data_IF_869237066594
#
_entry.id   IF_869237066594
#
_cell.length_a   1.000
_cell.length_b   1.000
_cell.length_c   1.000
_cell.angle_alpha   90.00
_cell.angle_beta   90.00
_cell.angle_gamma   90.00
#
_symmetry.space_group_name_H-M   'P 1'
#
loop_
_entity.id
_entity.type
_entity.pdbx_description
1 polymer ?
#
# COMPACT_ATOMS: atom_id res chain seq x y z
N UNK A 1 -18.34 6.31 -59.74
CA UNK A 1 -16.86 7.10 -58.50
C UNK A 1 -15.98 5.80 -58.72
N UNK A 2 -14.84 6.74 -59.12
CA UNK A 2 -13.93 6.13 -58.95
C UNK A 2 -13.23 5.61 -58.30
N UNK A 3 -13.00 3.79 -57.94
CA UNK A 3 -12.55 3.11 -57.14
C UNK A 3 -11.40 3.85 -55.96
N UNK A 4 -10.51 4.50 -56.22
CA UNK A 4 -9.54 4.97 -55.67
C UNK A 4 -10.01 6.17 -54.57
N UNK A 5 -10.96 6.65 -55.32
CA UNK A 5 -11.87 7.81 -54.18
C UNK A 5 -13.04 7.44 -53.00
N UNK A 6 -13.21 5.93 -53.68
CA UNK A 6 -14.05 5.08 -52.57
C UNK A 6 -13.26 5.07 -51.14
N UNK A 7 -11.95 3.66 -51.58
CA UNK A 7 -10.75 3.79 -50.60
C UNK A 7 -10.74 4.87 -49.74
N UNK A 8 -10.15 6.30 -50.39
CA UNK A 8 -9.75 7.35 -49.89
C UNK A 8 -10.70 7.60 -48.51
N UNK A 9 -11.99 8.17 -48.96
CA UNK A 9 -12.97 8.15 -47.75
C UNK A 9 -13.36 7.17 -46.61
N UNK A 10 -13.06 5.99 -47.09
CA UNK A 10 -12.92 4.81 -46.11
C UNK A 10 -12.34 4.83 -45.03
N UNK A 11 -10.84 5.21 -45.71
CA UNK A 11 -9.55 5.38 -44.54
C UNK A 11 -9.97 6.60 -43.57
N UNK A 12 -10.42 8.23 -44.04
CA UNK A 12 -10.43 9.31 -43.72
C UNK A 12 -11.51 8.72 -42.95
N UNK A 13 -12.60 8.19 -42.97
CA UNK A 13 -13.47 8.31 -42.01
C UNK A 13 -13.12 7.24 -41.02
N UNK A 14 -12.68 6.09 -41.24
CA UNK A 14 -12.26 5.14 -40.44
C UNK A 14 -11.03 6.21 -39.33
N UNK A 15 -9.94 6.90 -39.59
CA UNK A 15 -9.17 7.60 -39.18
C UNK A 15 -10.03 8.65 -38.03
N UNK A 16 -11.07 9.45 -38.45
CA UNK A 16 -11.51 9.79 -37.64
C UNK A 16 -12.59 9.86 -36.40
N UNK A 17 -13.07 8.22 -36.62
CA UNK A 17 -13.66 7.40 -35.62
C UNK A 17 -12.40 7.06 -34.55
N UNK A 18 -11.78 6.60 -35.39
CA UNK A 18 -10.69 6.07 -34.22
C UNK A 18 -10.14 7.40 -33.49
N UNK A 19 -9.97 8.94 -34.48
CA UNK A 19 -9.39 9.97 -33.22
C UNK A 19 -10.70 10.23 -32.36
N UNK A 20 -12.07 9.79 -32.97
CA UNK A 20 -13.28 10.61 -32.07
C UNK A 20 -13.41 9.66 -30.74
N UNK A 21 -12.91 8.23 -30.67
CA UNK A 21 -12.91 7.32 -29.92
C UNK A 21 -11.73 7.38 -29.20
N UNK A 22 -10.93 7.85 -29.59
CA UNK A 22 -9.78 7.91 -28.46
C UNK A 22 -10.01 9.54 -27.72
N UNK A 23 -10.88 10.45 -28.28
CA UNK A 23 -10.93 11.51 -27.04
C UNK A 23 -11.59 11.19 -25.89
N UNK A 24 -11.92 10.08 -25.64
CA UNK A 24 -12.99 9.81 -24.79
C UNK A 24 -11.89 10.06 -23.01
N UNK A 25 -11.50 11.31 -22.73
CA UNK A 25 -10.75 11.41 -21.67
C UNK A 25 -12.15 11.54 -20.54
N UNK A 26 -11.99 10.26 -19.43
CA UNK A 26 -12.43 9.86 -18.54
C UNK A 26 -12.70 11.09 -17.48
N UNK A 27 -14.08 12.02 -17.45
CA UNK A 27 -13.78 13.25 -16.76
C UNK A 27 -13.62 12.86 -15.33
N UNK A 28 -12.34 13.37 -15.35
CA UNK A 28 -11.48 13.36 -13.90
C UNK A 28 -13.25 13.69 -12.80
N UNK A 29 -13.10 12.97 -12.19
CA UNK A 29 -13.90 13.80 -10.79
C UNK A 29 -13.65 14.19 -9.98
N UNK A 30 -13.29 15.51 -9.91
CA UNK A 30 -12.60 16.49 -8.98
C UNK A 30 -13.77 16.23 -8.09
N UNK A 31 -13.14 15.74 -6.56
CA UNK A 31 -13.99 15.97 -5.15
C UNK A 31 -13.09 17.39 -4.56
N UNK A 32 -14.01 18.27 -3.79
CA UNK A 32 -13.42 19.24 -2.97
C UNK A 32 -12.26 18.46 -1.85
N UNK A 33 -11.45 19.69 -1.68
CA UNK A 33 -10.66 19.44 -0.48
C UNK A 33 -11.19 19.02 0.50
N UNK A 34 -10.94 17.98 1.51
CA UNK A 34 -11.84 17.34 2.45
C UNK A 34 -11.11 18.63 3.63
N UNK A 35 -11.87 19.64 4.17
CA UNK A 35 -11.73 20.75 4.78
C UNK A 35 -12.02 20.27 6.71
N UNK A 36 -12.34 19.14 6.81
CA UNK A 36 -13.22 18.10 8.14
C UNK A 36 -11.90 17.15 7.96
N UNK A 37 -11.23 17.06 7.40
CA UNK A 37 -9.71 16.05 7.52
C UNK A 37 -8.68 16.29 8.03
N UNK A 38 -8.68 17.57 8.27
CA UNK A 38 -7.36 18.09 9.00
C UNK A 38 -6.55 17.99 9.82
N UNK A 39 -5.73 16.77 9.46
CA UNK A 39 -5.01 16.27 10.38
C UNK A 39 -3.65 16.79 10.50
N UNK A 40 -3.07 17.16 12.03
CA UNK A 40 -1.70 17.54 12.10
C UNK A 40 -0.45 16.53 11.42
N UNK A 41 -0.66 15.72 10.53
CA UNK A 41 0.28 15.00 10.27
C UNK A 41 0.79 14.86 8.86
N UNK A 42 0.40 15.70 7.83
CA UNK A 42 0.02 15.83 6.55
C UNK A 42 0.04 17.18 6.19
N UNK A 43 0.62 17.65 4.71
CA UNK A 43 1.12 19.00 4.47
C UNK A 43 -0.23 18.97 3.69
N UNK A 44 -1.30 19.68 3.91
CA UNK A 44 -2.78 19.93 2.99
C UNK A 44 -2.33 20.46 1.92
N UNK A 45 -1.45 21.76 2.13
CA UNK A 45 -0.97 22.80 1.19
C UNK A 45 -0.46 22.30 -0.16
N UNK A 46 -0.15 21.05 -0.27
CA UNK A 46 1.30 20.63 -1.58
C UNK A 46 0.65 20.31 -2.59
N UNK A 47 0.76 20.96 -3.59
CA UNK A 47 0.14 20.54 -5.06
C UNK A 47 0.20 19.04 -5.64
N UNK A 48 1.23 18.44 -5.01
CA UNK A 48 1.33 16.90 -5.19
C UNK A 48 1.56 16.05 -4.63
N UNK A 49 0.74 16.46 -3.44
CA UNK A 49 0.94 15.68 -2.14
C UNK A 49 0.07 14.79 -1.81
N UNK A 50 -0.06 13.39 -0.95
CA UNK A 50 -0.68 12.51 -0.81
C UNK A 50 -2.31 12.68 -0.84
N UNK A 51 -3.16 13.43 -0.24
CA UNK A 51 -4.17 13.84 0.18
C UNK A 51 -4.66 14.72 -1.54
N UNK A 52 -3.70 15.07 -1.72
CA UNK A 52 -4.10 16.15 -3.29
C UNK A 52 -4.55 15.22 -4.08
N UNK A 53 -4.10 14.08 -4.58
CA UNK A 53 -3.76 13.08 -5.66
C UNK A 53 -4.60 12.09 -5.14
N UNK A 54 -4.90 11.79 -3.97
CA UNK A 54 -6.62 10.81 -3.81
C UNK A 54 -7.33 11.80 -3.63
N UNK A 55 -7.63 12.92 -3.16
CA UNK A 55 -8.91 13.75 -2.99
C UNK A 55 -9.03 14.09 -3.90
N UNK A 56 -8.16 15.39 -4.56
CA UNK A 56 -8.87 16.47 -5.77
C UNK A 56 -8.35 16.06 -7.14
N UNK A 57 -7.71 14.73 -7.32
CA UNK A 57 -7.49 14.63 -8.92
C UNK A 57 -8.13 13.31 -9.24
N UNK A 58 -9.25 13.20 -8.19
CA UNK A 58 -9.94 12.00 -8.29
C UNK A 58 -9.48 10.79 -8.75
N UNK A 59 -10.47 9.98 -7.98
CA UNK A 59 -10.82 8.02 -8.65
C UNK A 59 -10.66 7.68 -9.91
N UNK A 60 -9.75 8.09 -10.64
CA UNK A 60 -9.94 8.07 -12.11
C UNK A 60 -8.93 6.51 -12.73
N UNK A 61 -9.50 5.74 -11.47
CA UNK A 61 -8.43 4.17 -11.90
C UNK A 61 -7.32 3.91 -10.90
N UNK A 62 -7.07 5.18 -10.57
CA UNK A 62 -5.51 4.45 -9.22
C UNK A 62 -5.69 4.85 -8.50
N UNK A 63 -6.06 5.96 -8.24
CA UNK A 63 -6.46 7.18 -6.66
C UNK A 63 -7.08 6.56 -5.59
N UNK A 64 -7.39 5.98 -5.07
CA UNK A 64 -8.28 5.12 -4.42
C UNK A 64 -8.55 5.87 -3.31
N UNK A 65 -9.59 6.74 -2.89
CA UNK A 65 -9.71 7.46 -1.31
C UNK A 65 -10.03 5.72 -0.26
N UNK A 66 -10.14 4.87 -0.29
CA UNK A 66 -9.88 3.71 0.38
C UNK A 66 -8.15 3.33 0.90
N UNK A 67 -7.22 3.75 0.28
CA UNK A 67 -5.72 3.46 0.48
C UNK A 67 -5.50 4.24 1.58
N UNK A 68 -6.13 5.85 1.50
CA UNK A 68 -5.88 6.76 2.43
C UNK A 68 -6.59 6.46 3.98
N UNK A 69 -7.67 5.79 3.38
CA UNK A 69 -8.70 4.97 4.44
C UNK A 69 -10.20 6.13 4.35
N UNK A 70 -10.42 6.88 3.87
CA UNK A 70 -11.53 7.92 3.10
C UNK A 70 -12.65 7.02 2.62
N UNK A 71 -13.83 7.36 2.52
CA UNK A 71 -15.08 7.55 2.05
C UNK A 71 -15.87 8.60 1.97
N UNK A 72 -16.71 8.59 0.79
CA UNK A 72 -16.82 10.09 0.05
C UNK A 72 -18.18 9.91 -0.15
N UNK A 73 -19.50 10.75 0.30
CA UNK A 73 -20.89 10.22 0.68
C UNK A 73 -21.32 11.91 -0.17
N UNK A 74 -21.93 12.12 -1.36
CA UNK A 74 -22.74 13.24 -1.76
C UNK A 74 -23.42 14.12 -0.56
N UNK A 75 -23.93 12.97 0.27
CA UNK A 75 -24.90 13.62 1.07
C UNK A 75 -23.78 14.33 3.01
N UNK A 76 -23.02 13.11 2.79
CA UNK A 76 -22.12 13.24 4.34
C UNK A 76 -20.43 13.88 4.40
N UNK A 77 -20.61 13.74 2.89
CA UNK A 77 -18.99 14.62 2.68
C UNK A 77 -17.73 13.06 2.67
N UNK A 78 -16.75 13.56 3.12
CA UNK A 78 -15.83 12.89 3.31
C UNK A 78 -15.55 12.10 4.89
N UNK A 79 -15.70 11.35 4.91
CA UNK A 79 -15.22 10.59 6.50
C UNK A 79 -14.15 9.44 6.49
N UNK A 80 -13.83 9.59 7.81
CA UNK A 80 -12.58 8.62 7.88
C UNK A 80 -13.36 7.07 7.77
N UNK A 81 -13.34 5.91 7.11
CA UNK A 81 -13.59 4.59 7.01
C UNK A 81 -12.49 3.92 8.43
N UNK A 82 -11.68 4.23 9.30
CA UNK A 82 -11.41 3.71 10.02
C UNK A 82 -10.34 2.65 9.75
N UNK A 83 -9.92 2.16 8.47
CA UNK A 83 -9.01 1.51 7.74
C UNK A 83 -8.01 2.40 6.95
N UNK A 84 -6.97 1.78 6.05
CA UNK A 84 -6.26 2.46 4.87
C UNK A 84 -5.31 3.17 6.14
N UNK A 85 -4.49 4.34 5.36
CA UNK A 85 -3.24 4.81 5.89
C UNK A 85 -3.39 5.65 6.76
N UNK A 86 -4.70 6.50 7.19
CA UNK A 86 -5.27 7.14 8.21
C UNK A 86 -4.96 6.37 9.56
N UNK A 87 -5.33 5.12 9.40
CA UNK A 87 -5.14 4.19 10.46
C UNK A 87 -4.09 3.31 10.68
N UNK A 88 -3.05 3.40 9.94
CA UNK A 88 -2.09 3.02 10.55
C UNK A 88 -1.12 3.81 11.46
N UNK A 89 0.31 3.40 12.05
CA UNK A 89 1.38 3.90 12.92
C UNK A 89 2.16 4.89 11.88
N UNK A 90 2.15 4.76 10.54
CA UNK A 90 2.81 5.01 9.66
C UNK A 90 2.09 6.74 9.53
N UNK A 91 0.77 7.07 9.52
CA UNK A 91 0.27 8.43 9.72
C UNK A 91 0.52 9.29 10.82
N UNK A 92 0.87 8.04 12.29
CA UNK A 92 0.89 9.11 13.62
C UNK A 92 2.13 9.05 13.86
N UNK A 93 3.65 8.35 12.87
CA UNK A 93 4.62 8.48 13.23
C UNK A 93 5.71 9.62 13.73
N UNK A 94 4.71 10.79 13.47
CA UNK A 94 5.10 12.41 14.38
C UNK A 94 5.13 12.65 15.53
N UNK A 95 5.62 12.33 16.55
CA UNK A 95 6.26 12.83 17.30
C UNK A 95 6.40 14.13 17.84
N UNK A 96 5.88 15.26 18.83
CA UNK A 96 5.71 16.87 19.04
C UNK A 96 7.28 17.27 18.89
N UNK A 97 7.39 18.50 18.39
CA UNK A 97 8.52 19.25 19.06
C UNK A 97 10.00 18.81 19.28
N UNK A 98 10.35 17.44 19.01
CA UNK A 98 11.57 16.60 19.30
C UNK A 98 12.37 16.34 18.61
N UNK A 99 11.43 15.88 17.27
CA UNK A 99 12.03 15.43 15.70
C UNK A 99 13.30 16.12 15.40
N UNK A 100 14.27 15.51 14.96
CA UNK A 100 15.79 15.27 14.24
C UNK A 100 15.73 15.04 13.12
N UNK A 101 16.37 15.42 11.87
CA UNK A 101 16.87 15.22 10.47
C UNK A 101 17.22 13.68 10.69
N UNK A 102 17.43 13.12 12.13
CA UNK A 102 18.27 11.48 11.79
C UNK A 102 17.05 10.87 12.29
N UNK A 103 16.04 10.83 12.99
CA UNK A 103 15.31 10.34 13.52
C UNK A 103 13.98 10.33 12.24
N UNK A 104 13.89 11.44 11.39
CA UNK A 104 12.70 11.79 10.19
C UNK A 104 13.37 10.76 9.34
N UNK A 105 14.60 10.17 8.79
CA UNK A 105 14.82 9.42 8.30
C UNK A 105 13.48 8.06 8.08
N UNK A 106 13.02 7.50 9.03
CA UNK A 106 12.38 6.92 8.95
C UNK A 106 10.61 7.03 9.73
N UNK A 107 10.34 8.45 10.04
CA UNK A 107 9.45 8.87 10.76
C UNK A 107 8.80 10.04 10.15
N UNK A 108 10.08 11.01 9.44
CA UNK A 108 9.09 11.66 8.78
C UNK A 108 9.84 12.23 7.38
N UNK A 109 9.87 10.98 6.37
CA UNK A 109 11.28 10.60 5.46
C UNK A 109 11.31 12.64 4.86
N UNK A 110 10.46 13.04 4.54
CA UNK A 110 9.80 14.29 3.53
C UNK A 110 10.90 15.51 3.96
N UNK A 111 11.29 15.16 5.98
CA UNK A 111 11.83 16.18 6.38
C UNK A 111 12.90 15.42 7.00
N UNK A 112 14.11 14.41 6.52
CA UNK A 112 14.87 14.14 6.61
C UNK A 112 16.27 14.41 5.78
N UNK A 113 17.17 14.29 6.49
CA UNK A 113 18.68 15.02 5.52
C UNK A 113 19.43 13.57 5.40
N UNK A 114 20.04 13.15 4.28
CA UNK A 114 21.33 12.29 4.16
C UNK A 114 22.25 12.89 5.20
N UNK A 115 22.40 13.98 5.58
CA UNK A 115 23.74 13.98 6.48
C UNK A 115 23.82 13.61 7.34
N UNK A 116 22.41 13.36 8.41
CA UNK A 116 22.12 12.91 9.55
C UNK A 116 22.96 11.25 9.71
N UNK A 117 23.31 11.39 11.14
CA UNK A 117 23.83 9.79 11.14
C UNK A 117 23.87 9.40 12.28
N UNK A 118 24.06 7.82 13.04
CA UNK A 118 23.88 7.82 14.23
C UNK A 118 26.09 7.15 14.23
N UNK A 119 26.88 7.68 14.99
CA UNK A 119 28.04 7.43 14.67
C UNK A 119 28.83 7.25 16.31
N UNK A 120 29.46 5.72 16.32
CA UNK A 120 29.88 5.28 17.58
C UNK A 120 28.60 6.02 18.96
N UNK A 121 27.35 5.75 18.51
CA UNK A 121 26.07 5.47 20.15
C UNK A 121 26.27 7.17 19.76
N UNK A 122 26.20 8.17 19.35
CA UNK A 122 25.68 9.20 18.85
C UNK A 122 25.22 9.65 17.35
N UNK A 123 24.30 10.83 17.52
CA UNK A 123 23.55 12.05 16.89
C UNK A 123 24.55 12.37 16.19
N UNK A 124 24.82 13.20 14.93
CA UNK A 124 25.73 13.56 14.07
C UNK A 124 25.12 14.26 12.48
N UNK A 125 25.22 15.76 12.64
CA UNK A 125 25.11 16.41 11.63
C UNK A 125 23.04 16.25 11.43
N UNK A 126 22.30 16.50 12.93
CA UNK A 126 21.11 16.61 13.44
C UNK A 126 20.64 18.02 13.34
N UNK A 127 19.91 18.13 12.73
CA UNK A 127 19.19 19.55 13.13
C UNK A 127 17.17 19.07 13.51
N UNK A 128 16.67 19.95 13.90
CA UNK A 128 15.68 19.98 14.32
C UNK A 128 14.60 20.28 13.54
N UNK A 129 13.58 19.75 13.22
CA UNK A 129 12.59 20.21 12.51
C UNK A 129 11.49 20.65 13.38
N UNK A 130 11.32 21.98 13.02
CA UNK A 130 10.07 22.91 13.29
C UNK A 130 9.12 22.50 13.72
N UNK A 131 8.71 23.07 14.66
CA UNK A 131 7.21 22.21 15.35
C UNK A 131 6.00 22.97 13.78
N UNK A 132 5.47 22.07 13.89
CA UNK A 132 4.48 21.36 13.15
C UNK A 132 4.53 21.81 11.44
N UNK A 133 5.66 21.01 10.85
CA UNK A 133 6.91 20.70 9.97
C UNK A 133 6.93 19.55 9.87
N UNK A 134 7.30 18.29 10.64
CA UNK A 134 6.77 17.08 10.28
C UNK A 134 5.82 16.78 9.88
N UNK A 135 5.87 15.60 8.71
CA UNK A 135 4.74 15.00 8.50
C UNK A 135 4.90 13.40 8.97
N UNK A 136 3.90 12.63 8.52
CA UNK A 136 3.98 11.04 9.16
C UNK A 136 5.06 10.26 7.90
N UNK A 137 4.81 9.28 7.75
CA UNK A 137 5.66 8.52 6.67
C UNK A 137 4.36 8.39 5.39
N UNK A 138 4.24 9.64 4.55
CA UNK A 138 2.91 9.72 3.81
C UNK A 138 3.21 8.87 2.77
N UNK A 139 2.22 8.84 1.71
CA UNK A 139 2.61 7.74 0.59
C UNK A 139 3.96 8.46 -0.44
N UNK A 140 4.20 9.76 -0.49
CA UNK A 140 5.62 10.44 -1.33
C UNK A 140 6.72 9.31 -0.89
N UNK A 141 6.77 8.76 0.77
CA UNK A 141 8.02 7.91 0.88
C UNK A 141 8.20 6.92 0.15
N UNK A 142 6.92 6.18 -0.24
CA UNK A 142 6.70 5.12 -1.12
C UNK A 142 6.64 4.91 -2.67
N UNK A 143 6.08 6.09 -3.02
CA UNK A 143 4.83 6.24 -3.85
C UNK A 143 5.43 7.24 -5.10
N UNK A 144 5.92 7.64 -6.14
CA UNK A 144 6.51 8.91 -6.76
C UNK A 144 5.19 9.48 -6.91
N UNK A 145 5.27 10.88 -7.41
CA UNK A 145 4.06 12.03 -7.51
C UNK A 145 4.00 11.14 -8.84
N UNK A 146 2.28 11.63 -9.45
CA UNK A 146 2.02 11.41 -10.38
C UNK A 146 3.01 11.90 -11.92
N UNK A 147 3.86 12.89 -11.44
CA UNK A 147 4.84 13.21 -12.66
C UNK A 147 5.46 12.83 -12.73
N UNK A 148 6.32 12.76 -11.51
CA UNK A 148 7.73 11.50 -11.49
C UNK A 148 7.16 9.93 -11.79
N UNK A 149 6.40 9.78 -11.63
CA UNK A 149 5.37 8.35 -11.53
C UNK A 149 5.51 8.26 -13.04
N UNK A 150 4.93 8.96 -14.22
CA UNK A 150 4.84 8.83 -15.31
C UNK A 150 6.21 8.77 -16.10
N UNK A 151 7.40 9.59 -15.51
CA UNK A 151 8.54 9.38 -16.16
C UNK A 151 9.24 8.11 -15.97
N UNK A 152 9.56 7.71 -14.61
CA UNK A 152 9.83 6.55 -14.40
C UNK A 152 9.47 5.01 -14.68
N UNK A 153 8.00 4.88 -14.89
CA UNK A 153 7.58 3.68 -15.68
C UNK A 153 7.36 3.15 -14.27
N UNK A 154 6.74 3.20 -13.04
CA UNK A 154 6.65 2.33 -12.41
C UNK A 154 5.88 3.61 -11.23
N UNK A 155 5.45 2.78 -9.91
CA UNK A 155 4.41 3.20 -8.88
C UNK A 155 4.83 3.22 -7.57
N UNK A 156 6.25 2.38 -7.86
CA UNK A 156 7.15 2.19 -5.62
C UNK A 156 8.25 2.40 -6.27
N UNK A 157 8.83 3.41 -5.30
CA UNK A 157 9.82 4.10 -5.35
C UNK A 157 10.13 4.04 -3.70
N UNK A 158 11.88 4.40 -3.57
CA UNK A 158 12.24 4.67 -2.14
C UNK A 158 12.39 6.44 -2.37
N UNK A 159 11.57 7.04 -1.59
CA UNK A 159 12.49 8.39 -1.63
C UNK A 159 13.66 9.06 -1.64
N UNK A 160 14.25 9.60 -2.22
CA UNK A 160 15.61 9.64 -1.80
C UNK A 160 15.74 11.31 -0.94
N UNK A 161 16.01 11.52 0.08
CA UNK A 161 16.27 12.56 0.86
C UNK A 161 16.43 14.46 0.71
N UNK A 162 15.97 15.11 0.56
CA UNK A 162 16.56 16.32 0.45
C UNK A 162 16.37 16.78 -0.89
N UNK A 163 15.62 15.76 -2.03
CA UNK A 163 15.14 16.00 -3.27
C UNK A 163 13.90 15.90 -3.40
N UNK A 164 13.54 17.10 -4.86
CA UNK A 164 12.19 17.56 -4.61
C UNK A 164 11.48 16.14 -5.38
N UNK A 165 10.74 15.99 -4.14
CA UNK A 165 9.57 15.12 -5.27
C UNK A 165 8.33 14.96 -6.27
N UNK A 166 8.91 16.39 -6.44
CA UNK A 166 7.84 15.97 -8.08
C UNK A 166 9.11 15.84 -9.12
N UNK A 167 9.88 15.09 -8.91
CA UNK A 167 11.47 15.06 -9.95
C UNK A 167 11.63 13.30 -10.01
N UNK A 168 11.99 12.79 -11.07
CA UNK A 168 11.98 11.47 -11.26
C UNK A 168 13.16 11.37 -9.89
N UNK A 169 14.39 12.25 -10.09
CA UNK A 169 15.45 11.68 -9.61
C UNK A 169 15.16 11.67 -7.93
N UNK A 170 14.23 12.05 -6.99
CA UNK A 170 13.86 12.08 -5.89
C UNK A 170 13.64 10.55 -5.66
N UNK A 171 13.45 9.40 -6.48
CA UNK A 171 13.01 8.53 -6.13
C UNK A 171 13.99 7.29 -6.95
N UNK A 172 14.08 6.22 -6.30
CA UNK A 172 14.93 5.02 -6.22
C UNK A 172 13.54 4.02 -6.66
N UNK A 173 13.78 3.92 -8.55
CA UNK A 173 12.38 2.84 -8.67
C UNK A 173 12.37 1.16 -8.22
N UNK A 174 12.00 0.65 -7.30
CA UNK A 174 11.96 -0.99 -7.25
C UNK A 174 11.06 -1.34 -7.92
N UNK A 175 11.70 -2.57 -8.72
CA UNK A 175 11.84 -3.47 -9.52
C UNK A 175 10.58 -4.45 -8.81
N UNK A 176 10.08 -5.22 -9.61
CA UNK A 176 9.27 -6.39 -9.38
C UNK A 176 9.85 -7.76 -9.19
N UNK A 177 9.51 -8.40 -7.32
CA UNK A 177 10.39 -9.08 -6.79
C UNK A 177 11.27 -7.66 -5.83
N UNK A 178 11.53 -6.88 -5.78
CA UNK A 178 12.59 -6.27 -4.86
C UNK A 178 11.13 -5.15 -3.69
N UNK A 179 9.86 -5.41 -3.79
CA UNK A 179 9.26 -4.80 -3.18
C UNK A 179 9.26 -4.44 -1.52
N UNK A 180 9.87 -6.08 -0.83
CA UNK A 180 10.28 -5.61 0.42
C UNK A 180 11.32 -4.49 0.84
N UNK A 181 12.10 -4.30 -0.20
CA UNK A 181 13.00 -3.40 0.18
C UNK A 181 12.42 -1.82 0.39
N UNK A 182 10.94 -1.63 0.07
CA UNK A 182 10.30 -0.64 0.78
C UNK A 182 10.29 -0.25 2.41
N UNK A 183 9.88 -1.40 2.72
CA UNK A 183 9.48 -1.64 3.84
C UNK A 183 11.12 -2.05 5.07
N UNK A 184 11.84 -2.44 3.86
CA UNK A 184 13.29 -2.58 4.88
C UNK A 184 13.97 -0.84 5.02
N UNK A 185 13.58 -0.47 4.19
CA UNK A 185 14.12 0.95 3.92
C UNK A 185 13.98 1.74 5.58
N UNK A 186 13.08 1.71 6.22
CA UNK A 186 12.98 1.92 7.60
C UNK A 186 12.40 0.39 8.68
N UNK A 187 12.76 -0.26 8.17
CA UNK A 187 12.36 -1.50 9.06
C UNK A 187 13.54 -2.46 9.16
N UNK A 188 14.38 -2.23 9.69
CA UNK A 188 16.13 -2.68 9.47
C UNK A 188 16.10 -3.89 9.70
N UNK A 189 15.29 -4.79 10.27
CA UNK A 189 15.17 -6.21 10.35
C UNK A 189 13.53 -6.66 9.95
N UNK A 190 13.66 -7.91 9.91
CA UNK A 190 12.04 -8.87 9.87
C UNK A 190 12.13 -8.96 11.20
N UNK A 191 10.96 -9.08 11.33
CA UNK A 191 10.45 -9.59 12.83
C UNK A 191 10.23 -11.07 13.20
N UNK A 192 10.26 -11.78 14.28
CA UNK A 192 10.06 -13.30 14.16
C UNK A 192 11.52 -14.01 12.91
N UNK A 193 12.23 -13.44 12.89
CA UNK A 193 13.08 -14.21 12.01
C UNK A 193 13.93 -15.69 12.53
N UNK A 194 13.84 -15.75 14.34
CA UNK A 194 14.04 -16.89 15.18
C UNK A 194 13.10 -18.00 15.06
N UNK A 195 12.15 -17.60 14.56
CA UNK A 195 10.71 -18.82 14.34
C UNK A 195 11.22 -19.19 12.87
N UNK A 196 10.83 -20.63 13.19
CA UNK A 196 11.45 -21.46 11.93
C UNK A 196 10.17 -21.24 10.43
N UNK A 197 8.74 -21.35 11.39
CA UNK A 197 7.91 -20.93 10.92
C UNK A 197 7.79 -19.46 9.48
N UNK A 198 8.79 -18.36 10.18
CA UNK A 198 8.54 -17.17 9.33
C UNK A 198 9.89 -17.78 8.61
N UNK A 199 11.22 -17.93 9.01
CA UNK A 199 12.29 -18.29 8.33
C UNK A 199 12.05 -19.10 6.90
N UNK A 200 11.21 -19.76 7.05
CA UNK A 200 10.62 -20.75 6.02
C UNK A 200 9.75 -20.09 4.69
N UNK A 201 8.75 -18.72 5.54
CA UNK A 201 7.98 -18.29 4.65
C UNK A 201 9.45 -17.23 3.79
N UNK A 202 10.07 -16.89 4.73
CA UNK A 202 11.17 -15.87 3.76
C UNK A 202 12.21 -16.50 3.28
N UNK A 203 12.25 -17.77 3.16
CA UNK A 203 13.30 -18.90 2.42
C UNK A 203 12.12 -19.01 1.14
N UNK A 204 10.95 -18.96 1.01
CA UNK A 204 9.69 -19.23 -0.22
C UNK A 204 9.57 -17.80 -0.22
N UNK A 205 10.33 -16.91 -0.11
CA UNK A 205 10.47 -15.25 -0.85
C UNK A 205 8.78 -15.05 -0.72
N UNK A 206 8.59 -14.83 0.83
CA UNK A 206 6.85 -14.07 1.31
C UNK A 206 7.94 -12.74 1.76
N UNK A 207 7.17 -11.99 1.46
CA UNK A 207 7.16 -10.70 1.38
C UNK A 207 6.44 -10.06 2.69
N UNK A 208 6.97 -8.77 3.08
CA UNK A 208 6.20 -7.64 4.09
C UNK A 208 4.58 -7.63 3.38
N UNK A 209 5.38 -7.32 2.65
CA UNK A 209 3.19 -6.78 1.93
C UNK A 209 2.49 -8.30 1.46
N UNK A 210 3.17 -8.98 1.14
CA UNK A 210 2.16 -10.13 1.27
C UNK A 210 1.19 -10.45 2.36
N UNK A 211 1.16 -10.16 3.81
CA UNK A 211 0.93 -10.29 5.03
C UNK A 211 0.42 -9.03 5.39
N UNK A 212 1.31 -7.81 5.38
CA UNK A 212 0.44 -6.83 5.66
C UNK A 212 0.25 -5.75 4.85
N UNK A 213 0.22 -5.63 3.57
CA UNK A 213 -0.49 -5.06 2.19
C UNK A 213 -1.19 -6.31 1.61
N UNK A 214 -2.13 -7.13 2.36
CA UNK A 214 -2.39 -8.07 1.22
C UNK A 214 -3.59 -7.63 0.11
N UNK A 215 -3.45 -7.99 -1.36
CA UNK A 215 -4.17 -7.76 -1.82
C UNK A 215 -5.86 -8.13 -1.66
N UNK A 216 -6.60 -7.29 -2.18
CA UNK A 216 -8.06 -7.40 -1.74
C UNK A 216 -9.36 -7.32 -2.97
N UNK A 217 -8.51 -6.54 -4.14
CA UNK A 217 -9.47 -6.33 -5.06
C UNK A 217 -8.42 -6.06 -6.37
N UNK A 218 -8.73 -5.61 -7.53
CA UNK A 218 -8.18 -5.39 -8.58
C UNK A 218 -8.84 -3.87 -8.59
N UNK A 219 -7.80 -2.48 -9.28
CA UNK A 219 -8.11 -1.58 -9.61
C UNK A 219 -9.38 -1.54 -10.75
N UNK A 220 -10.38 -1.17 -11.26
CA UNK A 220 -11.05 -1.25 -12.34
C UNK A 220 -10.88 -1.07 -13.26
N UNK A 221 -10.54 -1.56 -14.39
CA UNK A 221 -10.25 -1.20 -15.79
C UNK A 221 -8.60 -1.43 -15.75
N UNK A 222 -7.99 -1.98 -14.61
CA UNK A 222 -6.43 -2.48 -14.64
C UNK A 222 -6.25 -3.64 -14.47
N UNK A 223 -4.74 -3.92 -14.55
CA UNK A 223 -3.61 -4.96 -13.92
C UNK A 223 -3.49 -4.61 -12.59
N UNK A 224 -3.91 -3.95 -11.52
CA UNK A 224 -2.87 -3.32 -10.79
C UNK A 224 -3.76 -4.14 -9.10
N UNK A 225 -3.46 -4.19 -8.37
CA UNK A 225 -4.10 -5.41 -7.48
C UNK A 225 -4.12 -3.77 -6.53
N UNK A 226 -5.57 -3.34 -5.70
CA UNK A 226 -5.88 -2.88 -4.56
C UNK A 226 -5.13 -3.60 -3.47
N UNK A 227 -4.25 -3.28 -2.33
CA UNK A 227 -3.91 -3.44 -0.90
C UNK A 227 -4.22 -2.80 -0.28
N UNK A 228 -4.32 -3.61 1.09
CA UNK A 228 -4.54 -2.65 2.33
C UNK A 228 -2.97 -2.05 2.59
N UNK A 229 -3.42 -0.75 3.51
CA UNK A 229 -2.68 -0.02 3.55
C UNK A 229 -3.08 1.04 4.88
N UNK A 230 -3.77 -0.22 5.88
CA UNK A 230 -3.30 0.03 7.22
C UNK A 230 -2.33 -0.51 8.04
N UNK A 231 -1.45 -1.72 7.24
CA UNK A 231 -0.59 -2.94 7.98
C UNK A 231 -1.27 -3.96 8.58
N UNK A 232 -2.34 -3.53 8.56
CA UNK A 232 -2.74 -5.10 9.93
C UNK A 232 -2.94 -5.99 9.72
N UNK A 233 -1.95 -7.46 9.67
CA UNK A 233 -2.14 -8.46 9.50
C UNK A 233 -3.30 -8.98 9.67
N UNK A 234 -3.50 -8.73 11.04
CA UNK A 234 -5.24 -9.99 11.76
C UNK A 234 -6.30 -9.04 11.64
N UNK A 235 -6.25 -7.46 10.87
CA UNK A 235 -7.59 -7.02 10.66
C UNK A 235 -7.97 -7.48 8.88
N UNK A 236 -7.17 -7.91 8.41
CA UNK A 236 -7.11 -8.10 6.95
C UNK A 236 -7.14 -9.95 6.92
N UNK A 237 -7.40 -10.48 7.62
CA UNK A 237 -7.69 -11.50 7.19
C UNK A 237 -9.76 -11.94 6.46
N UNK A 238 -9.52 -12.78 5.86
CA UNK A 238 -8.53 -13.58 5.37
C UNK A 238 -7.71 -13.50 4.12
N UNK A 239 -7.68 -12.09 3.84
CA UNK A 239 -6.63 -12.23 2.60
C UNK A 239 -4.69 -12.08 3.22
N UNK A 240 -4.39 -11.78 4.21
CA UNK A 240 -2.92 -12.05 5.02
C UNK A 240 -2.82 -13.25 4.79
N UNK A 241 -3.34 -14.64 5.33
CA UNK A 241 -2.77 -15.69 5.32
C UNK A 241 -3.50 -16.68 4.02
N UNK A 242 -4.59 -16.39 3.75
CA UNK A 242 -5.85 -17.33 2.88
C UNK A 242 -5.91 -16.87 1.55
N UNK A 243 -5.43 -15.81 0.89
CA UNK A 243 -6.12 -15.57 -0.14
C UNK A 243 -4.64 -15.99 -1.31
N UNK A 244 -5.58 -16.66 -2.51
CA UNK A 244 -4.96 -16.81 -3.80
C UNK A 244 -4.73 -15.56 -4.48
N UNK A 245 -3.88 -15.31 -4.86
CA UNK A 245 -3.31 -13.86 -5.37
C UNK A 245 -4.62 -13.77 -6.56
N UNK A 246 -4.82 -12.41 -6.83
CA UNK A 246 -6.09 -11.99 -7.46
C UNK A 246 -5.59 -12.73 -9.17
N UNK A 247 -4.68 -13.01 -10.12
CA UNK A 247 -4.29 -13.71 -11.24
C UNK A 247 -4.22 -15.52 -10.97
N UNK A 248 -5.44 -15.65 -10.23
CA UNK A 248 -5.72 -17.30 -9.78
C UNK A 248 -4.01 -18.01 -9.70
N UNK A 249 -3.00 -17.27 -9.14
CA UNK A 249 -2.04 -18.13 -9.08
C UNK A 249 -2.04 -18.62 -7.12
N UNK A 250 -1.37 -19.18 -6.80
CA UNK A 250 -1.39 -19.66 -5.29
C UNK A 250 -0.11 -18.30 -5.03
N UNK A 251 0.19 -17.75 -3.84
CA UNK A 251 0.99 -16.61 -3.85
C UNK A 251 2.11 -17.15 -4.01
N UNK A 252 2.65 -18.55 -3.82
CA UNK A 252 3.31 -19.27 -4.67
C UNK A 252 3.38 -20.13 -6.04
N UNK A 253 3.77 -20.07 -6.78
CA UNK A 253 4.08 -21.62 -7.55
C UNK A 253 4.88 -21.71 -6.86
N UNK A 254 4.67 -23.55 -6.43
CA UNK A 254 5.98 -23.96 -5.53
C UNK A 254 6.58 -24.79 -7.02
N UNK A 255 7.18 -24.54 -7.80
CA UNK A 255 7.85 -25.64 -8.39
C UNK A 255 8.63 -26.48 -7.76
N UNK A 256 8.07 -27.01 -7.32
CA UNK A 256 8.58 -28.16 -6.37
C UNK A 256 9.34 -29.37 -8.08
N UNK A 257 10.67 -28.73 -7.51
CA UNK A 257 11.62 -29.84 -7.88
C UNK A 257 11.18 -30.71 -6.81
N UNK A 258 10.57 -32.02 -7.02
CA UNK A 258 10.44 -33.00 -6.30
C UNK A 258 11.15 -33.67 -4.92
N UNK A 259 10.75 -32.56 -3.52
CA UNK A 259 10.66 -33.25 -2.61
C UNK A 259 9.14 -33.82 -2.08
N UNK A 260 9.08 -35.24 -1.77
CA UNK A 260 8.11 -36.05 -1.41
C UNK A 260 7.50 -35.69 -0.04
N UNK A 261 8.14 -34.75 0.64
CA UNK A 261 8.04 -35.10 2.55
C UNK A 261 7.24 -33.25 2.83
N UNK A 262 5.88 -32.78 1.97
CA UNK A 262 5.46 -32.00 2.84
C UNK A 262 4.20 -32.34 2.83
N UNK A 263 3.36 -32.56 4.52
CA UNK A 263 2.06 -33.01 4.28
C UNK A 263 0.85 -32.02 3.51
N UNK A 264 0.10 -33.03 3.18
CA UNK A 264 -0.94 -32.22 2.67
C UNK A 264 -1.60 -31.50 3.12
N UNK A 265 -1.50 -30.53 3.56
CA UNK A 265 -2.54 -29.50 4.54
C UNK A 265 -2.86 -28.31 3.54
N UNK A 266 -2.89 -28.04 2.79
CA UNK A 266 -3.26 -26.50 1.65
C UNK A 266 -4.18 -27.04 0.93
N UNK A 267 -5.28 -28.13 0.87
CA UNK A 267 -6.40 -28.06 0.12
C UNK A 267 -7.86 -27.75 0.64
N UNK A 268 -8.15 -27.08 0.92
CA UNK A 268 -9.21 -26.12 1.56
C UNK A 268 -9.81 -25.19 0.30
N UNK A 269 -10.93 -25.66 0.26
CA UNK A 269 -12.04 -23.76 -0.74
C UNK A 269 -12.17 -22.72 -0.49
N UNK A 270 -11.82 -21.79 -0.92
CA UNK A 270 -12.20 -20.37 -0.35
C UNK A 270 -13.63 -20.17 0.42
N UNK A 271 -14.21 -20.69 -0.03
CA UNK A 271 -16.03 -21.11 0.24
C UNK A 271 -16.36 -21.13 1.49
N UNK A 272 -15.54 -22.06 2.58
CA UNK A 272 -15.84 -22.61 3.58
C UNK A 272 -15.22 -21.53 4.90
N UNK A 273 -14.71 -20.74 4.53
CA UNK A 273 -14.84 -19.71 5.65
C UNK A 273 -15.21 -18.60 5.93
N UNK A 274 -16.10 -18.21 5.15
CA UNK A 274 -17.15 -17.02 5.12
C UNK A 274 -18.00 -17.31 6.40
N UNK A 275 -18.21 -18.61 6.56
CA UNK A 275 -20.21 -19.14 6.96
C UNK A 275 -20.34 -19.18 7.90
N UNK A 276 -19.26 -18.89 9.19
CA UNK A 276 -18.92 -19.33 10.64
C UNK A 276 -18.39 -17.45 11.39
N UNK A 277 -18.92 -16.62 10.89
CA UNK A 277 -18.40 -15.17 11.75
C UNK A 277 -19.61 -14.30 12.19
N UNK A 278 -20.90 -15.09 12.02
CA UNK A 278 -22.13 -14.63 12.50
C UNK A 278 -22.78 -15.74 14.18
N UNK A 279 -22.93 -14.80 15.00
CA UNK A 279 -23.42 -15.67 16.26
C UNK A 279 -21.72 -15.85 17.54
N UNK A 280 -21.34 -14.99 18.22
CA UNK A 280 -21.35 -15.55 19.47
C UNK A 280 -21.52 -14.00 19.96
N UNK A 281 -22.63 -13.38 20.16
CA UNK A 281 -22.13 -12.79 21.79
C UNK A 281 -23.31 -13.41 23.02
N UNK A 282 -22.79 -14.22 23.43
CA UNK A 282 -23.76 -14.25 24.84
C UNK A 282 -22.63 -15.17 26.01
N UNK A 283 -22.78 -14.94 27.54
CA UNK A 283 -22.28 -14.93 28.34
C UNK A 283 -21.84 -16.81 28.96
N UNK A 284 -21.02 -16.65 29.03
CA UNK A 284 -20.00 -17.99 30.36
C UNK A 284 -21.04 -19.39 30.05
N UNK A 285 -19.31 -20.09 29.70
CA UNK A 285 -19.41 -21.10 30.34
C UNK A 285 -18.36 -21.75 29.34
N UNK A 286 -17.18 -22.11 29.99
CA UNK A 286 -15.72 -23.46 29.29
C UNK A 286 -16.61 -25.09 29.08
N UNK A 287 -16.80 -25.33 27.46
CA UNK A 287 -16.64 -26.63 27.19
C UNK A 287 -16.14 -26.93 25.93
N UNK A 288 -15.11 -27.37 26.15
CA UNK A 288 -14.26 -28.29 24.67
C UNK A 288 -15.13 -28.39 23.74
N UNK A 289 -14.92 -27.68 22.19
CA UNK A 289 -15.66 -28.38 20.74
C UNK A 289 -13.70 -28.55 20.05
N UNK A 290 -13.59 -29.22 19.37
CA UNK A 290 -12.20 -29.69 18.94
C UNK A 290 -12.14 -28.50 17.90
N UNK A 291 -11.15 -28.17 18.23
CA UNK A 291 -10.96 -26.90 17.04
C UNK A 291 -10.01 -27.99 16.01
N UNK A 292 -9.87 -27.66 14.50
CA UNK A 292 -9.35 -27.70 13.33
C UNK A 292 -7.91 -26.89 13.58
N UNK A 293 -6.61 -27.40 13.76
CA UNK A 293 -5.86 -26.21 13.88
C UNK A 293 -5.47 -25.35 12.55
N UNK A 294 -5.95 -24.41 12.50
CA UNK A 294 -5.74 -23.43 11.80
C UNK A 294 -4.07 -22.71 12.22
N UNK A 295 -3.20 -23.19 11.31
CA UNK A 295 -1.62 -22.54 11.70
C UNK A 295 -1.53 -21.45 10.91
N UNK A 296 -2.28 -20.81 12.01
CA UNK A 296 -1.65 -18.98 12.56
C UNK A 296 -1.75 -18.85 13.46
N UNK A 297 -0.30 -19.86 14.03
CA UNK A 297 -0.30 -19.30 15.90
C UNK A 297 -0.32 -18.09 17.02
N UNK A 298 -1.92 -18.75 17.25
CA UNK A 298 -2.98 -18.64 17.85
C UNK A 298 -2.51 -18.30 19.52
N UNK A 299 -1.05 -18.28 19.97
CA UNK A 299 -0.99 -18.30 20.92
C UNK A 299 0.34 -17.28 21.33
N UNK A 300 0.76 -16.07 20.19
CA UNK A 300 1.62 -15.40 20.63
C UNK A 300 1.47 -14.39 21.60
N UNK A 301 1.19 -14.48 22.98
CA UNK A 301 1.37 -13.43 24.07
C UNK A 301 2.27 -12.04 23.53
N UNK A 302 1.88 -11.55 23.30
CA UNK A 302 2.67 -10.07 23.40
C UNK A 302 2.53 -9.57 24.81
N UNK A 303 3.78 -9.93 24.86
CA UNK A 303 4.31 -9.53 26.07
C UNK A 303 5.02 -7.48 25.84
N UNK A 304 4.59 -6.91 26.52
CA UNK A 304 5.21 -5.04 26.50
C UNK A 304 6.45 -4.99 26.33
N UNK A 305 6.88 -4.76 25.72
CA UNK A 305 8.22 -4.13 25.84
C UNK A 305 8.43 -3.02 24.73
#
# INVERSE_FOLDING_TARGET
>A
MNRKYAQIITLAIFASVIWYFSGVSSAQVTYPQPTNLNTPFVNWTEPNGCTRCHFTNGAGGDHMLEAVGVTYSDTKGFALSGNGWFASKHATTVYKSTQNTYCAKCHSPLQATNKSAFVNGFLQSTEMIADGKAEGVTCAACHPSKTAAVTLGGRLAIYQFEKDRAKPEAYKLIKHGEEDSLCLNCHITRHNENNPGFKRMYEAGVACMDCHMAPYAKITGTEVEKRFHDFKVASNLPFSCGAKRIDGRLPYRIQHRGDPRLPAVFQGTAQSMVARQEHVISHGSIRHAQQHEYVCLKDVKYSEV
#
